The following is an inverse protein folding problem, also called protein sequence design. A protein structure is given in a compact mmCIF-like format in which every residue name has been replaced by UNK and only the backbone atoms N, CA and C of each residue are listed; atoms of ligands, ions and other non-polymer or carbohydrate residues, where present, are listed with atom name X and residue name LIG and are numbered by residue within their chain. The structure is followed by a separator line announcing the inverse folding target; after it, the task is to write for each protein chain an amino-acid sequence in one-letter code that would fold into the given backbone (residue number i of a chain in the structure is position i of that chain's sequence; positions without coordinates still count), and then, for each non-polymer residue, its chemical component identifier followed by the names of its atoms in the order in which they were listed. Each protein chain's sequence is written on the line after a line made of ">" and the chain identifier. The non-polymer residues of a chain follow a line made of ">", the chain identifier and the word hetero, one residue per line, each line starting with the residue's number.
data_IF_047546996301
#
_entry.id   IF_047546996301
#
_cell.length_a   1.000
_cell.length_b   1.000
_cell.length_c   1.000
_cell.angle_alpha   90.00
_cell.angle_beta   90.00
_cell.angle_gamma   90.00
#
_symmetry.space_group_name_H-M   'P 1'
#
loop_
_entity.id
_entity.type
_entity.pdbx_description
1 polymer ?
#
# COMPACT_ATOMS: atom_id res chain seq x y z
N UNK A 1 -9.95 -11.39 30.54
CA UNK A 1 -10.85 -11.23 30.71
C UNK A 1 -11.39 -9.86 30.14
N UNK A 2 -12.04 -9.49 29.04
CA UNK A 2 -12.58 -8.76 28.16
C UNK A 2 -13.99 -8.17 29.26
N UNK A 3 -13.84 -6.99 29.37
CA UNK A 3 -14.83 -5.89 29.79
C UNK A 3 -15.50 -5.51 28.63
N UNK A 4 -16.94 -5.91 28.44
CA UNK A 4 -17.78 -5.46 27.51
C UNK A 4 -18.77 -4.20 28.01
N UNK A 5 -19.00 -3.33 27.35
CA UNK A 5 -19.95 -2.14 28.00
C UNK A 5 -21.08 -2.47 27.84
N UNK A 6 -21.29 -2.44 29.81
CA UNK A 6 -22.79 -3.33 29.67
C UNK A 6 -23.61 -2.09 28.74
N UNK A 7 -25.03 -2.58 28.18
CA UNK A 7 -25.75 -2.09 27.19
C UNK A 7 -26.80 -1.74 28.42
N UNK A 8 -27.72 -0.04 27.95
CA UNK A 8 -28.62 0.37 29.25
C UNK A 8 -30.00 -0.38 29.46
N UNK A 9 -30.04 -0.71 30.48
CA UNK A 9 -31.63 -1.15 30.76
C UNK A 9 -32.60 -0.22 30.78
N UNK A 10 -33.66 -0.09 29.64
CA UNK A 10 -34.79 0.61 29.69
C UNK A 10 -35.34 0.80 31.69
N UNK A 11 -35.08 1.85 32.20
CA UNK A 11 -36.42 2.58 32.89
C UNK A 11 -35.50 2.99 34.26
N UNK A 12 -34.18 3.27 34.67
CA UNK A 12 -33.68 4.02 35.27
C UNK A 12 -33.13 5.48 35.20
N UNK A 13 -33.83 6.52 35.61
CA UNK A 13 -33.31 8.19 35.55
C UNK A 13 -32.29 7.90 36.76
N UNK A 14 -31.09 8.21 35.38
CA UNK A 14 -29.47 8.65 35.67
C UNK A 14 -29.74 10.30 36.56
N UNK A 15 -29.39 10.30 37.55
CA UNK A 15 -28.99 11.57 38.49
C UNK A 15 -27.85 12.41 37.68
N UNK A 16 -28.19 13.80 37.37
CA UNK A 16 -27.50 14.71 36.74
C UNK A 16 -26.26 15.01 37.46
N UNK A 17 -25.39 14.47 36.97
CA UNK A 17 -23.90 15.14 37.18
C UNK A 17 -23.84 16.31 35.98
N UNK A 18 -23.49 17.87 36.15
CA UNK A 18 -23.71 19.00 35.33
C UNK A 18 -23.40 18.99 33.73
N UNK A 19 -24.46 19.60 33.00
CA UNK A 19 -24.30 19.56 31.80
C UNK A 19 -23.13 20.67 31.85
N UNK A 20 -22.10 19.85 31.36
CA UNK A 20 -21.05 20.11 30.19
C UNK A 20 -22.10 20.55 28.77
N UNK A 21 -21.99 21.83 28.44
CA UNK A 21 -23.61 22.35 27.09
C UNK A 21 -22.82 21.27 26.06
N UNK A 22 -24.10 20.83 25.46
CA UNK A 22 -23.80 20.08 24.16
C UNK A 22 -23.26 20.68 23.66
N UNK A 23 -22.27 19.67 22.91
CA UNK A 23 -21.16 20.70 21.39
C UNK A 23 -22.99 19.83 20.68
N UNK A 24 -22.68 21.16 20.03
CA UNK A 24 -23.74 21.04 19.36
C UNK A 24 -24.15 20.26 18.03
N UNK A 25 -25.16 19.59 18.39
CA UNK A 25 -25.11 18.54 17.11
C UNK A 25 -24.64 18.45 15.21
N UNK A 26 -24.53 19.76 15.53
CA UNK A 26 -24.37 20.56 14.33
C UNK A 26 -22.92 20.41 14.09
N UNK A 27 -21.86 20.52 15.35
CA UNK A 27 -20.48 20.87 15.29
C UNK A 27 -19.99 19.74 15.56
N UNK A 28 -20.33 18.76 15.69
CA UNK A 28 -20.40 16.96 15.88
C UNK A 28 -20.52 16.76 14.91
N UNK A 29 -21.72 17.43 14.03
CA UNK A 29 -21.66 16.50 12.47
C UNK A 29 -20.55 17.14 11.20
N UNK A 30 -20.18 18.62 11.61
CA UNK A 30 -19.34 19.07 10.97
C UNK A 30 -17.89 18.22 11.24
N UNK A 31 -17.72 18.03 12.57
CA UNK A 31 -16.30 17.42 12.96
C UNK A 31 -16.29 15.96 12.04
N UNK A 32 -17.34 15.48 11.77
CA UNK A 32 -17.54 13.90 11.24
C UNK A 32 -17.10 14.72 9.60
N UNK A 33 -17.64 15.10 9.30
CA UNK A 33 -18.00 15.43 7.70
C UNK A 33 -16.34 16.19 7.72
N UNK A 34 -15.37 17.10 8.12
CA UNK A 34 -14.53 17.32 8.14
C UNK A 34 -13.53 15.68 7.88
N UNK A 35 -13.14 14.98 9.34
CA UNK A 35 -12.79 13.86 9.56
C UNK A 35 -13.21 12.93 8.48
N UNK A 36 -13.90 12.89 7.63
CA UNK A 36 -14.74 12.15 6.22
C UNK A 36 -14.04 12.32 5.23
N UNK A 37 -13.61 14.10 5.12
CA UNK A 37 -13.03 15.04 4.07
C UNK A 37 -11.57 14.09 4.24
N UNK A 38 -11.08 14.39 5.11
CA UNK A 38 -9.00 14.38 5.37
C UNK A 38 -9.20 12.82 4.75
N UNK A 39 -9.63 11.64 5.59
CA UNK A 39 -9.35 10.06 5.75
C UNK A 39 -9.36 9.55 4.02
N UNK A 40 -9.46 10.10 3.09
CA UNK A 40 -9.47 10.02 2.01
C UNK A 40 -7.90 10.23 1.20
N UNK A 41 -7.79 11.17 1.52
CA UNK A 41 -6.12 12.14 1.16
C UNK A 41 -5.19 10.98 2.01
N UNK A 42 -5.21 10.66 3.41
CA UNK A 42 -5.03 9.91 4.22
C UNK A 42 -4.35 8.60 3.50
N UNK A 43 -5.41 7.94 3.24
CA UNK A 43 -5.85 6.88 2.59
C UNK A 43 -5.09 6.73 1.16
N UNK A 44 -5.31 7.67 0.32
CA UNK A 44 -4.48 7.79 -1.02
C UNK A 44 -3.00 7.88 -0.82
N UNK A 45 -2.21 8.99 0.41
CA UNK A 45 -1.31 8.51 0.95
C UNK A 45 -0.58 7.23 1.07
N UNK A 46 -1.43 6.63 1.79
CA UNK A 46 -0.79 5.65 2.49
C UNK A 46 -0.25 4.33 0.84
N UNK A 47 -1.65 4.20 -0.08
CA UNK A 47 -1.60 3.47 -0.80
C UNK A 47 -0.49 4.09 -1.69
N UNK A 48 0.20 4.71 -1.76
CA UNK A 48 1.18 5.56 -2.67
C UNK A 48 2.61 5.09 -2.08
N UNK A 49 2.37 5.09 -0.73
CA UNK A 49 3.76 4.65 0.09
C UNK A 49 3.84 2.99 0.06
N UNK A 50 2.61 2.79 0.25
CA UNK A 50 2.33 0.86 -0.26
C UNK A 50 2.96 0.35 -1.88
N UNK A 51 2.65 0.96 -2.91
CA UNK A 51 3.25 0.84 -4.27
C UNK A 51 4.83 1.48 -4.15
N UNK A 52 5.19 2.05 -3.33
CA UNK A 52 6.44 1.98 -3.59
C UNK A 52 7.16 1.45 -3.19
N UNK A 53 6.82 0.45 -1.76
CA UNK A 53 7.07 -0.69 -0.74
C UNK A 53 7.04 -2.23 -2.01
N UNK A 54 5.93 -1.87 -2.59
CA UNK A 54 5.60 -2.67 -3.90
C UNK A 54 6.64 -3.20 -4.88
N UNK A 55 7.03 -1.97 -5.67
CA UNK A 55 7.75 -1.70 -6.23
C UNK A 55 9.78 -2.18 -5.98
N UNK A 56 10.02 -2.04 -4.59
CA UNK A 56 11.08 -2.18 -4.10
C UNK A 56 10.97 -3.54 -4.07
N UNK A 57 10.33 -4.24 -3.56
CA UNK A 57 10.14 -5.67 -3.06
C UNK A 57 9.98 -6.85 -4.44
N UNK A 58 9.21 -6.37 -5.57
CA UNK A 58 9.14 -7.01 -6.76
C UNK A 58 10.76 -6.61 -7.39
N UNK A 59 11.17 -5.67 -7.24
CA UNK A 59 12.67 -5.26 -7.95
C UNK A 59 14.12 -6.00 -7.04
N UNK A 60 13.79 -6.68 -6.20
CA UNK A 60 14.61 -7.34 -5.26
C UNK A 60 14.34 -8.59 -5.53
N UNK A 61 13.31 -9.17 -5.50
CA UNK A 61 13.03 -10.39 -6.24
C UNK A 61 13.24 -11.07 -7.54
N UNK A 62 13.76 -9.57 -8.31
CA UNK A 62 14.05 -10.22 -9.48
C UNK A 62 15.49 -9.87 -9.58
N UNK A 63 16.24 -9.18 -8.65
CA UNK A 63 17.30 -9.11 -8.15
C UNK A 63 18.09 -10.61 -7.43
N UNK A 64 17.46 -11.02 -6.67
CA UNK A 64 17.72 -11.96 -5.73
C UNK A 64 17.91 -13.44 -7.09
N UNK A 65 17.17 -13.65 -7.86
CA UNK A 65 17.27 -14.74 -8.57
C UNK A 65 18.53 -14.72 -9.75
N UNK A 66 18.54 -13.20 -10.07
CA UNK A 66 19.37 -13.05 -10.87
C UNK A 66 21.08 -12.97 -10.03
N UNK A 67 21.22 -12.95 -8.89
CA UNK A 67 22.22 -13.29 -7.63
C UNK A 67 22.40 -14.53 -7.69
N UNK A 68 21.17 -15.68 -7.50
CA UNK A 68 21.29 -17.04 -7.35
C UNK A 68 21.60 -17.62 -8.63
N UNK A 69 21.28 -17.08 -9.64
CA UNK A 69 21.74 -17.64 -10.94
C UNK A 69 23.43 -17.13 -11.22
N UNK A 70 23.82 -16.20 -10.88
CA UNK A 70 25.38 -16.14 -10.70
C UNK A 70 26.52 -16.68 -9.72
N UNK A 71 25.71 -16.85 -8.45
CA UNK A 71 26.52 -18.09 -7.55
C UNK A 71 26.43 -19.26 -7.96
N UNK A 72 25.17 -19.46 -9.00
CA UNK A 72 25.31 -21.04 -9.12
C UNK A 72 25.60 -21.40 -10.56
N UNK A 73 26.14 -20.54 -11.27
CA UNK A 73 26.82 -20.22 -12.62
C UNK A 73 25.79 -20.78 -13.39
N UNK A 74 24.38 -20.49 -13.68
CA UNK A 74 23.68 -21.05 -14.68
C UNK A 74 23.97 -20.41 -16.22
N UNK A 75 23.63 -21.31 -17.28
CA UNK A 75 23.52 -20.88 -18.06
C UNK A 75 22.30 -19.97 -18.65
N UNK A 76 22.61 -19.27 -20.04
CA UNK A 76 21.82 -18.40 -20.44
C UNK A 76 20.10 -19.50 -20.45
N UNK A 77 19.74 -19.96 -20.88
CA UNK A 77 18.40 -20.77 -21.05
C UNK A 77 17.85 -21.16 -19.47
N UNK A 78 19.11 -21.35 -18.31
CA UNK A 78 18.92 -21.53 -16.27
C UNK A 78 18.38 -20.06 -16.37
N UNK A 79 18.79 -19.21 -16.69
CA UNK A 79 18.44 -17.62 -16.42
C UNK A 79 17.11 -17.13 -16.97
N UNK A 80 17.33 -17.56 -18.23
CA UNK A 80 15.94 -17.13 -18.95
C UNK A 80 14.69 -17.76 -18.30
N UNK A 81 14.79 -19.28 -17.70
CA UNK A 81 13.85 -19.81 -17.45
C UNK A 81 13.26 -19.32 -15.98
N UNK A 82 14.52 -19.08 -14.85
CA UNK A 82 14.62 -18.65 -13.92
C UNK A 82 13.59 -17.39 -13.61
N UNK A 83 13.72 -16.29 -14.71
CA UNK A 83 13.19 -14.83 -14.69
C UNK A 83 11.58 -15.17 -15.42
N UNK A 84 11.64 -16.78 -16.09
CA UNK A 84 10.14 -16.81 -16.57
C UNK A 84 9.04 -17.16 -15.22
N UNK A 85 10.24 -18.02 -14.33
CA UNK A 85 9.31 -18.71 -13.45
C UNK A 85 8.63 -17.51 -12.19
N UNK A 86 9.85 -16.36 -12.31
CA UNK A 86 9.96 -15.17 -11.08
C UNK A 86 8.36 -14.32 -11.47
N UNK A 87 8.59 -14.29 -13.03
CA UNK A 87 7.30 -13.45 -13.51
C UNK A 87 5.60 -13.99 -13.24
N UNK A 88 5.78 -15.24 -13.42
CA UNK A 88 4.69 -16.02 -13.45
C UNK A 88 4.03 -16.46 -11.94
N UNK A 89 5.22 -17.04 -10.82
CA UNK A 89 5.22 -15.88 -9.30
C UNK A 89 4.77 -14.86 -8.76
N UNK A 90 4.79 -13.58 -9.35
CA UNK A 90 4.26 -12.39 -9.17
C UNK A 90 2.97 -12.41 -9.89
N UNK A 91 3.00 -12.98 -11.09
CA UNK A 91 1.58 -13.18 -11.53
C UNK A 91 0.61 -13.59 -10.67
N UNK A 92 0.89 -14.83 -10.47
CA UNK A 92 0.19 -15.40 -9.64
C UNK A 92 -0.62 -15.20 -7.59
N UNK A 93 0.81 -13.99 -7.50
CA UNK A 93 0.42 -13.61 -5.87
C UNK A 93 -0.23 -12.45 -6.11
N UNK A 94 -0.27 -11.70 -7.05
CA UNK A 94 -0.91 -10.67 -7.21
C UNK A 94 -1.82 -10.93 -8.29
N UNK A 95 -2.37 -12.14 -8.96
CA UNK A 95 -4.03 -12.18 -9.24
C UNK A 95 -4.14 -11.69 -10.61
N UNK A 96 -2.65 -11.02 -11.21
CA UNK A 96 -2.90 -10.60 -12.38
C UNK A 96 -2.25 -11.53 -13.97
N UNK A 97 -2.66 -10.83 -14.96
CA UNK A 97 -1.88 -11.72 -16.41
C UNK A 97 -0.46 -11.86 -16.21
N UNK A 98 0.26 -12.61 -16.84
CA UNK A 98 1.70 -12.70 -16.66
C UNK A 98 2.52 -11.33 -17.67
N UNK A 99 1.22 -10.91 -18.87
CA UNK A 99 1.90 -9.52 -19.45
C UNK A 99 1.82 -8.41 -18.57
N UNK A 100 1.07 -8.95 -17.69
CA UNK A 100 1.19 -7.29 -16.55
C UNK A 100 1.70 -7.48 -15.66
N UNK A 101 2.09 -8.54 -15.05
CA UNK A 101 3.28 -9.14 -14.01
C UNK A 101 4.64 -8.37 -14.64
N UNK A 102 5.10 -8.63 -16.24
CA UNK A 102 6.14 -8.68 -16.85
C UNK A 102 6.18 -6.80 -16.92
N UNK A 103 5.26 -5.77 -17.41
CA UNK A 103 5.34 -4.96 -17.42
C UNK A 103 5.69 -3.84 -15.92
N UNK A 104 4.69 -4.99 -15.26
CA UNK A 104 5.07 -4.07 -13.35
C UNK A 104 6.37 -4.19 -12.71
N UNK A 105 7.29 -5.64 -13.37
CA UNK A 105 8.47 -5.84 -13.24
C UNK A 105 9.45 -4.86 -13.89
N UNK A 106 8.87 -4.38 -15.35
CA UNK A 106 9.90 -3.34 -16.01
C UNK A 106 10.07 -2.41 -15.36
N UNK A 107 8.72 -1.42 -15.08
CA UNK A 107 8.56 -0.33 -14.47
C UNK A 107 9.50 -0.20 -13.08
N UNK A 108 9.00 -1.13 -11.94
CA UNK A 108 9.69 -1.50 -10.58
C UNK A 108 11.01 -0.88 -10.47
N UNK A 109 11.58 -2.05 -11.71
CA UNK A 109 12.99 -1.95 -11.44
C UNK A 109 13.31 -0.66 -11.97
N UNK A 110 12.42 0.06 -13.12
CA UNK A 110 13.15 1.91 -13.83
C UNK A 110 13.05 2.44 -12.63
N UNK A 111 12.04 2.49 -11.96
CA UNK A 111 11.87 3.10 -10.60
C UNK A 111 12.48 3.16 -9.53
N UNK A 112 12.98 1.88 -9.30
CA UNK A 112 14.09 1.75 -8.16
C UNK A 112 15.21 1.83 -8.61
N UNK A 113 15.52 1.57 -9.58
CA UNK A 113 17.60 1.69 -10.34
C UNK A 113 17.63 3.06 -10.75
N UNK A 114 16.54 3.56 -11.42
CA UNK A 114 17.09 4.74 -12.33
C UNK A 114 16.39 6.12 -11.89
N UNK A 115 15.21 5.94 -11.01
CA UNK A 115 14.12 6.96 -10.78
C UNK A 115 14.63 7.35 -9.10
N UNK A 116 15.77 7.47 -8.24
CA UNK A 116 15.44 7.64 -6.55
C UNK A 116 14.68 8.49 -6.35
N UNK A 117 14.44 9.94 -6.82
CA UNK A 117 14.10 10.90 -6.40
C UNK A 117 12.24 10.24 -6.37
N UNK A 118 11.55 9.88 -7.73
CA UNK A 118 10.39 9.35 -7.72
C UNK A 118 10.10 8.27 -6.67
N UNK A 119 11.25 7.45 -6.48
CA UNK A 119 10.65 6.61 -5.82
C UNK A 119 10.82 7.02 -4.12
N UNK A 120 11.78 8.36 -3.97
CA UNK A 120 11.12 8.91 -2.79
C UNK A 120 9.86 9.64 -2.07
N UNK A 121 9.23 9.92 -3.19
CA UNK A 121 7.72 10.97 -3.61
C UNK A 121 7.31 9.86 -3.26
N UNK A 122 6.89 8.57 -4.00
CA UNK A 122 6.20 7.70 -3.78
C UNK A 122 6.34 7.14 -2.44
N UNK A 123 7.17 7.01 -1.74
CA UNK A 123 7.50 6.87 -0.46
C UNK A 123 7.01 7.81 1.12
N UNK A 124 6.77 9.22 0.54
CA UNK A 124 6.21 10.06 1.32
C UNK A 124 4.73 10.14 0.71
N UNK A 125 4.42 9.43 -0.19
CA UNK A 125 2.75 9.21 -0.55
C UNK A 125 2.35 10.72 -1.15
N UNK A 126 3.64 11.36 -1.75
CA UNK A 126 3.46 12.37 -2.11
C UNK A 126 2.65 12.37 -4.28
N UNK A 127 3.21 10.79 -4.67
CA UNK A 127 3.04 10.46 -5.83
C UNK A 127 2.68 9.30 -5.85
N UNK A 128 1.29 8.74 -6.77
CA UNK A 128 1.26 7.44 -6.98
C UNK A 128 1.61 6.52 -7.88
N UNK A 129 1.28 5.47 -8.34
CA UNK A 129 2.03 4.89 -9.33
C UNK A 129 1.57 5.11 -10.93
N UNK A 130 0.45 5.78 -10.97
CA UNK A 130 -0.05 5.75 -12.14
C UNK A 130 1.32 7.21 -12.51
N UNK A 131 1.44 8.57 -11.80
CA UNK A 131 1.93 9.11 -11.77
C UNK A 131 3.28 8.28 -12.46
N UNK A 132 4.19 7.61 -11.43
CA UNK A 132 5.38 7.52 -11.42
C UNK A 132 5.87 6.39 -12.40
N UNK A 133 5.05 5.61 -12.79
CA UNK A 133 4.94 4.65 -14.54
C UNK A 133 5.40 5.59 -15.69
N UNK A 134 4.69 6.97 -15.59
CA UNK A 134 4.88 7.14 -16.85
C UNK A 134 6.22 8.47 -16.79
N UNK A 135 6.98 8.54 -15.94
CA UNK A 135 8.38 8.97 -15.46
C UNK A 135 9.07 7.78 -16.19
N UNK A 136 8.96 6.95 -15.77
CA UNK A 136 9.79 5.45 -15.49
C UNK A 136 9.82 4.62 -17.23
#
# INVERSE_FOLDING_TARGET
>A
MSHLPALPLPGVPVTSSEPHAPESQLDAARQNLNDCGESPALLSKHQNSCAALAAVVIERFESAAQLEGNILAFDRWQRELTLRSIRAEIANILLIPESAASRLIEHATSIVRLLPNTLGHMSSGELGWECAVIIA
#
